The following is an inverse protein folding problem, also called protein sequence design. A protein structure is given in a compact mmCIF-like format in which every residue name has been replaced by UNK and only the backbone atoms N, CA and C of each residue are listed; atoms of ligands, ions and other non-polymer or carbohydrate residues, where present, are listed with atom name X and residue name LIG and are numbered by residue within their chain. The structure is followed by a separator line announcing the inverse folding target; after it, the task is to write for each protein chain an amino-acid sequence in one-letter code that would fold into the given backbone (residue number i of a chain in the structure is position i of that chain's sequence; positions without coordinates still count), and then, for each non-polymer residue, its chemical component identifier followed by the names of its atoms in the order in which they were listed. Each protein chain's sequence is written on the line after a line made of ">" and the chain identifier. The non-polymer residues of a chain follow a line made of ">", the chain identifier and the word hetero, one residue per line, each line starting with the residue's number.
data_IF_251161339706
#
_entry.id   IF_251161339706
#
_cell.length_a   1.000
_cell.length_b   1.000
_cell.length_c   1.000
_cell.angle_alpha   90.00
_cell.angle_beta   90.00
_cell.angle_gamma   90.00
#
_symmetry.space_group_name_H-M   'P 1'
#
loop_
_entity.id
_entity.type
_entity.pdbx_description
1 polymer ?
#
# COMPACT_ATOMS: atom_id res chain seq x y z
N UNK A 1 -9.69 -0.28 11.04
CA UNK A 1 -9.83 0.01 12.29
C UNK A 1 -10.35 -1.49 13.45
N UNK A 2 -11.63 -1.79 13.03
CA UNK A 2 -12.20 -3.24 13.68
C UNK A 2 -11.92 -4.24 13.79
N UNK A 3 -11.22 -4.59 13.01
CA UNK A 3 -9.61 -5.91 13.09
C UNK A 3 -8.60 -5.63 14.49
N UNK A 4 -8.37 -4.38 14.14
CA UNK A 4 -7.07 -3.66 14.84
C UNK A 4 -7.63 -3.80 16.70
N UNK A 5 -8.87 -4.31 16.76
CA UNK A 5 -9.05 -4.32 18.43
C UNK A 5 -9.26 -5.61 18.36
N UNK A 6 -9.61 -6.70 18.12
CA UNK A 6 -10.18 -7.71 18.39
C UNK A 6 -9.27 -8.97 18.19
N UNK A 7 -8.14 -8.32 17.36
CA UNK A 7 -6.69 -9.72 17.50
C UNK A 7 -5.68 -9.24 18.77
N UNK A 8 -5.86 -7.84 18.88
CA UNK A 8 -5.18 -7.50 20.17
C UNK A 8 -5.56 -7.96 21.69
N UNK A 9 -6.82 -8.18 21.76
CA UNK A 9 -7.59 -8.13 22.99
C UNK A 9 -7.78 -10.05 23.10
N UNK A 10 -8.02 -10.63 22.48
CA UNK A 10 -7.75 -11.92 21.99
C UNK A 10 -6.61 -12.78 22.59
N UNK A 11 -5.60 -11.96 21.89
CA UNK A 11 -3.96 -12.38 22.77
C UNK A 11 -3.68 -12.15 23.75
N UNK A 12 -4.31 -11.19 24.78
CA UNK A 12 -3.72 -10.87 25.92
C UNK A 12 -4.39 -11.57 26.46
N UNK A 13 -6.10 -12.03 26.46
CA UNK A 13 -7.29 -12.68 27.32
C UNK A 13 -6.53 -14.27 27.10
N UNK A 14 -5.91 -14.74 25.81
CA UNK A 14 -5.41 -16.44 26.25
C UNK A 14 -3.97 -15.90 26.92
N UNK A 15 -3.49 -15.29 27.03
CA UNK A 15 -2.33 -15.37 27.82
C UNK A 15 -2.40 -15.36 29.41
N UNK A 16 -3.52 -14.60 29.23
CA UNK A 16 -3.61 -14.23 31.24
C UNK A 16 -4.44 -15.78 31.51
N UNK A 17 -5.20 -16.15 30.03
CA UNK A 17 -5.79 -17.57 30.31
C UNK A 17 -4.85 -18.68 30.83
N UNK A 18 -4.04 -19.09 29.77
CA UNK A 18 -2.92 -19.89 30.15
C UNK A 18 -1.92 -19.41 31.41
N UNK A 19 -1.42 -18.36 31.97
CA UNK A 19 -0.95 -18.37 33.29
C UNK A 19 -1.91 -18.66 34.09
N UNK A 20 -3.26 -18.78 34.28
CA UNK A 20 -4.47 -18.61 35.34
C UNK A 20 -4.53 -20.31 35.19
N UNK A 21 -4.37 -21.12 33.93
CA UNK A 21 -4.51 -22.83 33.97
C UNK A 21 -3.67 -23.16 34.51
N UNK A 22 -2.26 -22.82 34.33
CA UNK A 22 -1.21 -23.21 34.83
C UNK A 22 0.05 -22.74 35.80
N UNK A 23 -0.93 -22.06 36.29
CA UNK A 23 0.04 -21.34 37.56
C UNK A 23 0.37 -21.85 38.26
N UNK A 24 1.78 -21.73 38.62
CA UNK A 24 3.08 -22.54 39.36
C UNK A 24 3.74 -23.59 38.18
N UNK A 25 3.38 -23.28 36.61
CA UNK A 25 4.16 -24.18 35.21
C UNK A 25 4.28 -22.90 34.57
N UNK A 26 4.86 -21.98 34.64
CA UNK A 26 5.16 -20.80 33.89
C UNK A 26 5.48 -21.25 32.46
N UNK A 27 6.78 -22.58 32.26
CA UNK A 27 7.84 -22.75 31.22
C UNK A 27 6.48 -23.22 30.27
N UNK A 28 5.49 -24.27 30.64
CA UNK A 28 4.44 -24.95 29.84
C UNK A 28 3.48 -23.56 29.38
N UNK A 29 3.00 -22.93 30.62
CA UNK A 29 2.09 -22.10 29.55
C UNK A 29 2.55 -21.23 28.98
N UNK A 30 3.69 -20.56 28.80
CA UNK A 30 4.64 -20.09 27.69
C UNK A 30 4.16 -20.53 26.52
N UNK A 31 4.88 -22.01 26.58
CA UNK A 31 4.83 -22.80 25.36
C UNK A 31 3.53 -22.87 24.76
N UNK A 32 3.02 -23.26 25.61
CA UNK A 32 1.56 -23.50 25.02
C UNK A 32 0.99 -22.20 24.38
N UNK A 33 1.01 -21.21 24.77
CA UNK A 33 0.80 -19.60 24.37
C UNK A 33 1.67 -19.42 22.89
N UNK A 34 2.76 -19.30 23.23
CA UNK A 34 3.42 -19.47 21.70
C UNK A 34 3.07 -20.32 20.63
N UNK A 35 2.36 -21.51 20.86
CA UNK A 35 1.67 -22.63 19.76
C UNK A 35 0.77 -22.02 18.98
N UNK A 36 0.05 -21.92 20.06
CA UNK A 36 -1.59 -21.78 19.84
C UNK A 36 -1.41 -20.04 19.17
N UNK A 37 -0.36 -19.02 19.50
CA UNK A 37 -0.06 -17.61 18.67
C UNK A 37 0.22 -17.95 17.59
N UNK A 38 1.73 -18.79 17.64
CA UNK A 38 2.10 -19.38 16.57
C UNK A 38 0.98 -19.39 14.75
N UNK A 39 0.57 -20.30 15.28
CA UNK A 39 -0.35 -21.09 14.58
C UNK A 39 -1.53 -20.20 13.96
N UNK A 40 -2.28 -19.31 15.24
CA UNK A 40 -3.25 -18.09 14.75
C UNK A 40 -2.26 -17.28 13.63
N UNK A 41 -1.18 -16.66 14.02
CA UNK A 41 -0.28 -16.11 13.25
C UNK A 41 -0.13 -16.16 11.45
N UNK A 42 0.34 -17.43 11.89
CA UNK A 42 0.44 -18.00 10.12
C UNK A 42 -0.77 -18.08 9.46
N UNK A 43 -1.91 -18.65 10.29
CA UNK A 43 -3.02 -18.52 9.31
C UNK A 43 -3.58 -17.32 8.75
N UNK A 44 -3.26 -15.64 9.38
CA UNK A 44 -3.74 -14.63 9.25
C UNK A 44 -2.33 -14.29 7.93
N UNK A 45 -1.45 -14.66 8.02
CA UNK A 45 -0.35 -14.77 7.58
C UNK A 45 -0.36 -15.81 6.05
N UNK A 46 -0.84 -16.01 5.92
CA UNK A 46 -1.34 -17.55 4.59
C UNK A 46 -2.57 -16.41 3.77
N UNK A 47 -3.54 -15.86 4.69
CA UNK A 47 -4.48 -15.70 3.75
C UNK A 47 -4.36 -13.65 3.24
N UNK A 48 -2.91 -13.23 4.27
CA UNK A 48 -2.59 -11.51 3.67
C UNK A 48 -1.57 -12.37 2.70
N UNK A 49 -0.75 -13.20 1.88
CA UNK A 49 -0.19 -13.77 1.43
C UNK A 49 -0.65 -14.31 0.10
N UNK A 50 -2.02 -14.89 -0.13
CA UNK A 50 -2.57 -15.26 -0.87
C UNK A 50 -3.15 -13.78 -1.45
N UNK A 51 -3.55 -13.10 -0.81
CA UNK A 51 -4.26 -11.79 -1.49
C UNK A 51 -2.77 -10.84 -2.13
N UNK A 52 -1.33 -10.72 -1.76
CA UNK A 52 -0.30 -10.28 -2.15
C UNK A 52 0.28 -10.90 -3.56
N UNK A 53 -0.25 -12.32 -3.28
CA UNK A 53 -0.23 -12.79 -4.55
C UNK A 53 -1.42 -13.23 -5.67
N UNK A 54 -2.66 -12.69 -5.45
CA UNK A 54 -3.48 -12.23 -6.37
C UNK A 54 -3.46 -11.43 -7.69
N UNK A 55 -4.51 -12.03 -8.75
CA UNK A 55 -4.58 -11.36 -9.57
C UNK A 55 -4.57 -10.08 -9.56
N UNK A 56 -3.34 -8.92 -9.73
CA UNK A 56 -3.51 -7.37 -9.66
C UNK A 56 -4.58 -6.71 -10.10
N UNK A 57 -5.26 -5.91 -9.69
CA UNK A 57 -6.50 -5.12 -10.47
C UNK A 57 -6.34 -3.60 -9.41
N UNK A 58 -6.59 -2.55 -9.97
CA UNK A 58 -6.06 -1.31 -9.49
C UNK A 58 -7.19 -0.87 -8.42
N UNK A 59 -8.51 -1.42 -8.36
CA UNK A 59 -9.69 -1.70 -7.01
C UNK A 59 -9.03 -2.63 -5.64
N UNK A 60 -7.92 -3.22 -5.43
CA UNK A 60 -7.29 -3.67 -4.82
C UNK A 60 -6.33 -2.92 -3.66
N UNK A 61 -5.67 -1.86 -4.24
CA UNK A 61 -4.75 -1.71 -3.66
C UNK A 61 -4.97 -1.10 -2.46
N UNK A 62 -6.07 -0.33 -2.37
CA UNK A 62 -6.79 0.24 -0.98
C UNK A 62 -6.95 -1.56 0.27
N UNK A 63 -7.39 -2.25 -0.58
CA UNK A 63 -7.49 -3.48 0.44
C UNK A 63 -5.96 -3.98 0.60
N UNK A 64 -5.20 -3.93 0.16
CA UNK A 64 -3.79 -4.62 -0.12
C UNK A 64 -2.90 -3.46 1.34
N UNK A 65 -3.46 -2.17 1.44
CA UNK A 65 -2.63 -1.10 1.93
C UNK A 65 -3.71 -1.44 3.61
N UNK A 66 -4.86 -1.68 3.68
CA UNK A 66 -5.66 -1.61 4.67
C UNK A 66 -4.47 -3.40 5.55
N UNK A 67 -4.56 -4.52 5.01
CA UNK A 67 -3.66 -5.37 5.18
C UNK A 67 -2.09 -5.18 5.61
N UNK A 68 -1.28 -4.38 4.93
CA UNK A 68 -0.25 -3.50 5.41
C UNK A 68 -0.01 -3.17 6.32
N UNK A 69 -1.10 -2.03 6.93
CA UNK A 69 -1.00 -1.66 7.92
C UNK A 69 -1.60 -2.27 9.18
N UNK A 70 -2.66 -2.76 8.89
CA UNK A 70 -3.01 -4.26 10.08
C UNK A 70 -1.78 -4.81 10.51
N UNK A 71 -0.82 -5.52 9.66
CA UNK A 71 0.36 -6.19 10.12
C UNK A 71 1.39 -5.30 10.56
N UNK A 72 1.72 -3.90 9.87
CA UNK A 72 2.47 -3.14 10.83
C UNK A 72 1.77 -2.81 12.18
N UNK A 73 0.66 -2.66 12.55
CA UNK A 73 0.45 -2.74 13.78
C UNK A 73 0.26 -3.22 14.89
N UNK A 74 0.35 -4.80 14.10
CA UNK A 74 0.37 -6.00 15.44
C UNK A 74 1.73 -6.46 15.46
N UNK A 75 3.07 -6.16 14.75
CA UNK A 75 4.42 -6.85 14.89
C UNK A 75 4.88 -6.32 16.51
N UNK A 76 4.46 -4.39 16.73
CA UNK A 76 5.04 -4.43 18.12
C UNK A 76 4.09 -5.11 18.82
N UNK A 77 2.88 -5.73 19.23
CA UNK A 77 1.98 -6.27 19.71
C UNK A 77 2.79 -7.55 19.98
N UNK A 78 2.84 -8.09 18.79
CA UNK A 78 3.90 -9.63 18.74
C UNK A 78 4.80 -9.49 19.15
N UNK A 79 5.80 -8.50 19.48
CA UNK A 79 7.12 -8.59 20.35
C UNK A 79 7.00 -8.25 21.95
N UNK A 80 5.67 -7.77 22.16
CA UNK A 80 5.61 -8.00 23.67
C UNK A 80 4.86 -8.83 24.51
N UNK A 81 4.41 -9.74 22.99
CA UNK A 81 3.33 -10.93 23.58
C UNK A 81 4.35 -12.47 23.36
N UNK A 82 5.16 -11.97 23.01
CA UNK A 82 6.47 -13.03 22.50
C UNK A 82 8.01 -12.53 22.20
N UNK A 83 8.53 -12.10 23.63
CA UNK A 83 9.31 -11.48 24.02
C UNK A 83 10.43 -12.73 23.12
N UNK A 84 11.75 -11.95 22.89
CA UNK A 84 12.67 -13.09 22.61
C UNK A 84 13.43 -13.32 23.91
N UNK A 85 13.25 -14.62 24.22
CA UNK A 85 14.01 -15.16 25.53
C UNK A 85 15.28 -16.26 24.83
N UNK A 86 16.44 -15.82 25.34
CA UNK A 86 17.83 -15.75 24.99
C UNK A 86 17.81 -17.36 25.35
N UNK A 87 16.82 -18.05 26.37
CA UNK A 87 17.25 -19.12 26.05
C UNK A 87 16.53 -20.26 25.88
N UNK A 88 16.81 -20.60 24.50
CA UNK A 88 16.19 -21.87 23.59
C UNK A 88 17.23 -22.57 23.66
N UNK A 89 16.69 -24.28 24.46
CA UNK A 89 17.11 -25.00 24.47
C UNK A 89 16.72 -25.80 22.84
N UNK A 90 18.22 -26.00 22.36
CA UNK A 90 18.56 -26.28 20.79
C UNK A 90 17.29 -27.07 20.11
N UNK A 91 15.92 -27.30 20.55
CA UNK A 91 15.25 -28.53 20.21
C UNK A 91 13.93 -27.82 19.59
N UNK A 92 13.27 -26.72 19.81
CA UNK A 92 12.23 -26.23 19.79
C UNK A 92 11.67 -25.18 19.28
N UNK A 93 11.76 -25.60 17.53
CA UNK A 93 10.81 -25.01 16.78
C UNK A 93 11.60 -25.14 14.74
N UNK A 94 10.91 -25.79 14.32
CA UNK A 94 11.20 -25.69 12.79
C UNK A 94 10.40 -24.31 12.35
N UNK A 95 9.85 -24.18 12.88
CA UNK A 95 8.64 -22.38 12.39
C UNK A 95 10.14 -21.60 12.35
N UNK A 96 9.46 -20.78 11.33
CA UNK A 96 10.49 -19.59 11.23
C UNK A 96 9.84 -18.79 12.77
N UNK A 97 10.77 -17.74 12.96
CA UNK A 97 9.87 -16.62 13.82
C UNK A 97 8.71 -16.13 13.35
N UNK A 98 7.81 -15.78 14.19
CA UNK A 98 7.08 -15.10 13.70
C UNK A 98 6.66 -13.90 13.34
N UNK A 99 7.73 -13.11 14.11
CA UNK A 99 8.35 -12.01 13.35
C UNK A 99 8.51 -11.43 12.12
N UNK A 100 9.42 -12.15 11.81
CA UNK A 100 10.25 -12.50 10.74
C UNK A 100 9.40 -12.63 9.66
N UNK A 101 8.30 -13.25 9.91
CA UNK A 101 7.40 -13.90 8.74
C UNK A 101 6.27 -12.56 8.39
N UNK A 102 5.80 -12.38 9.60
CA UNK A 102 5.18 -10.84 9.16
C UNK A 102 5.56 -10.11 8.73
N UNK A 103 7.22 -10.00 8.91
CA UNK A 103 7.85 -8.32 8.19
C UNK A 103 8.09 -9.09 7.12
N UNK A 104 8.08 -10.44 6.27
CA UNK A 104 8.31 -10.49 5.01
C UNK A 104 7.24 -10.42 4.34
N UNK A 105 6.25 -11.06 5.30
CA UNK A 105 4.35 -10.83 4.38
C UNK A 105 4.38 -9.07 4.04
N UNK A 106 4.24 -8.61 4.88
CA UNK A 106 4.20 -7.41 5.32
C UNK A 106 4.90 -6.51 3.91
N UNK A 107 6.64 -6.65 3.90
CA UNK A 107 7.38 -6.37 2.74
C UNK A 107 6.40 -6.77 0.84
N UNK A 108 6.06 -8.44 1.18
CA UNK A 108 5.35 -8.36 -0.13
C UNK A 108 4.17 -8.00 -0.55
N UNK A 109 3.39 -7.20 0.35
CA UNK A 109 2.17 -6.41 0.47
C UNK A 109 2.57 -5.07 0.26
N UNK A 110 3.77 -4.74 0.72
CA UNK A 110 4.26 -3.16 0.09
C UNK A 110 4.69 -3.35 -1.74
N UNK A 111 5.90 -4.39 -1.87
CA UNK A 111 6.00 -4.25 -3.15
C UNK A 111 4.62 -4.69 -3.87
N UNK A 112 3.84 -5.48 -3.76
CA UNK A 112 2.09 -5.63 -4.54
C UNK A 112 2.14 -4.13 -4.86
N UNK A 113 1.99 -3.51 -3.34
CA UNK A 113 1.05 -1.96 -3.66
C UNK A 113 1.91 -0.68 -4.93
N UNK A 114 3.28 -0.72 -4.86
CA UNK A 114 3.65 -0.11 -5.64
C UNK A 114 4.09 -0.76 -6.96
N UNK A 115 3.81 -2.28 -7.30
CA UNK A 115 2.78 -2.32 -8.38
C UNK A 115 2.23 -2.15 -9.31
N UNK A 116 0.91 -2.32 -8.11
CA UNK A 116 -0.36 -1.88 -8.33
C UNK A 116 -0.69 -0.40 -9.23
N UNK A 117 0.44 0.55 -8.19
CA UNK A 117 0.46 1.80 -8.85
C UNK A 117 1.23 1.73 -9.83
N UNK A 118 2.15 1.44 -10.47
CA UNK A 118 3.17 1.34 -11.42
C UNK A 118 1.80 0.69 -12.53
N UNK A 119 1.20 -0.06 -12.24
CA UNK A 119 0.28 -0.56 -13.17
C UNK A 119 -1.13 -0.04 -13.78
N UNK A 120 -0.80 1.28 -12.85
CA UNK A 120 -2.28 2.55 -13.15
C UNK A 120 -1.64 3.12 -14.24
N UNK A 121 -0.22 3.76 -13.97
CA UNK A 121 0.44 4.89 -14.87
C UNK A 121 0.81 3.96 -16.03
N UNK A 122 0.49 2.77 -16.37
CA UNK A 122 1.00 1.78 -17.60
C UNK A 122 -0.30 1.50 -18.24
N UNK A 123 -1.48 1.97 -17.33
CA UNK A 123 -2.91 1.76 -18.23
C UNK A 123 -3.25 3.31 -18.42
N UNK A 124 -2.54 3.92 -18.06
CA UNK A 124 -3.21 5.94 -18.34
C UNK A 124 -1.64 5.98 -19.70
N UNK A 125 -0.65 5.52 -19.61
CA UNK A 125 0.13 5.29 -20.97
C UNK A 125 -0.78 4.30 -22.09
N UNK A 126 -0.95 2.92 -21.80
CA UNK A 126 -1.21 2.29 -22.69
C UNK A 126 -3.26 3.11 -23.35
N UNK A 127 -3.60 3.99 -22.85
CA UNK A 127 -4.77 4.46 -23.39
C UNK A 127 -4.85 5.06 -24.72
N UNK A 128 -5.21 4.59 -25.54
CA UNK A 128 -4.95 4.75 -26.80
C UNK A 128 -6.57 5.38 -27.26
N UNK A 129 -7.31 5.87 -26.10
CA UNK A 129 -8.49 6.03 -26.43
C UNK A 129 -8.96 7.27 -27.55
N UNK A 130 -8.60 6.88 -28.94
CA UNK A 130 -8.86 7.63 -29.95
C UNK A 130 -10.57 8.38 -29.61
N UNK A 131 -11.23 7.49 -28.95
CA UNK A 131 -12.97 7.89 -28.98
C UNK A 131 -13.21 9.20 -28.92
N UNK A 132 -13.58 10.08 -29.82
CA UNK A 132 -14.35 11.28 -29.35
C UNK A 132 -15.61 10.87 -28.09
N UNK A 133 -15.86 11.64 -27.11
CA UNK A 133 -16.31 11.20 -26.30
C UNK A 133 -17.95 12.45 -26.95
N UNK A 134 -18.66 11.94 -27.28
CA UNK A 134 -20.09 12.79 -27.57
C UNK A 134 -20.26 13.53 -27.22
N UNK A 135 -19.70 15.37 -26.75
CA UNK A 135 -20.36 16.73 -26.20
C UNK A 135 -19.50 16.58 -24.92
N UNK A 136 -19.49 17.49 -24.33
CA UNK A 136 -19.20 17.97 -23.17
C UNK A 136 -18.71 17.37 -21.90
N UNK A 137 -18.90 15.72 -22.17
CA UNK A 137 -18.81 14.83 -20.80
C UNK A 137 -17.36 14.66 -20.32
N UNK A 138 -16.76 14.60 -19.39
CA UNK A 138 -15.18 14.13 -18.78
C UNK A 138 -15.22 13.18 -19.47
N UNK A 139 -14.11 12.30 -20.00
CA UNK A 139 -13.40 11.08 -20.53
C UNK A 139 -13.52 10.35 -19.13
N UNK A 140 -14.28 8.79 -19.40
CA UNK A 140 -14.08 7.68 -18.34
C UNK A 140 -12.54 7.76 -17.57
N UNK A 141 -11.63 7.33 -18.54
CA UNK A 141 -10.32 7.37 -17.93
C UNK A 141 -9.93 8.52 -16.71
N UNK A 142 -10.70 9.96 -17.32
CA UNK A 142 -10.07 10.63 -16.02
C UNK A 142 -10.83 10.72 -15.11
N UNK A 143 -12.18 10.86 -15.21
CA UNK A 143 -12.75 10.42 -13.82
C UNK A 143 -12.08 8.93 -12.89
N UNK A 144 -11.56 8.25 -13.41
CA UNK A 144 -11.49 7.30 -13.27
C UNK A 144 -9.63 7.11 -12.13
N UNK A 145 -9.17 7.55 -13.17
CA UNK A 145 -7.97 7.96 -12.46
C UNK A 145 -7.95 9.23 -11.01
N UNK A 146 -8.67 10.21 -11.27
CA UNK A 146 -8.96 11.24 -10.70
C UNK A 146 -9.60 10.45 -9.44
N UNK A 147 -10.80 9.95 -9.36
CA UNK A 147 -11.36 9.19 -7.97
C UNK A 147 -10.30 8.38 -7.60
N UNK A 148 -9.17 7.10 -7.80
CA UNK A 148 -8.42 6.66 -7.77
C UNK A 148 -7.38 7.59 -7.13
N UNK A 149 -6.51 8.45 -7.42
CA UNK A 149 -5.67 9.11 -6.91
C UNK A 149 -6.28 10.32 -5.70
N UNK A 150 -7.77 10.64 -5.81
CA UNK A 150 -8.00 11.02 -4.09
C UNK A 150 -8.19 9.66 -3.11
N UNK A 151 -8.60 8.94 -3.39
CA UNK A 151 -8.47 7.80 -2.33
C UNK A 151 -7.16 7.57 -2.03
N UNK A 152 -5.77 7.39 -3.31
CA UNK A 152 -4.79 7.28 -2.72
C UNK A 152 -3.88 8.50 -1.74
N UNK A 153 -4.76 9.27 -1.90
CA UNK A 153 -4.03 10.71 -1.04
C UNK A 153 -4.77 9.94 0.71
N UNK A 154 -5.75 9.39 0.83
CA UNK A 154 -6.52 9.10 2.50
C UNK A 154 -5.20 8.05 2.87
N UNK A 155 -4.49 7.60 2.11
CA UNK A 155 -3.64 6.72 2.43
C UNK A 155 -1.93 7.03 2.02
N UNK A 156 -1.96 8.32 1.98
CA UNK A 156 -0.76 9.24 2.08
C UNK A 156 0.51 8.60 3.01
N UNK A 157 0.36 8.87 4.07
CA UNK A 157 1.88 7.97 4.74
C UNK A 157 1.76 7.06 4.72
N UNK A 158 1.13 5.76 4.83
CA UNK A 158 1.10 4.22 4.10
C UNK A 158 1.92 4.59 2.94
N UNK A 159 1.17 5.41 1.92
CA UNK A 159 2.11 4.95 0.34
C UNK A 159 3.42 5.85 0.39
N UNK A 160 3.73 6.83 1.69
CA UNK A 160 4.87 7.38 1.38
C UNK A 160 6.31 6.44 1.66
N UNK A 161 5.28 5.33 3.25
CA UNK A 161 6.49 4.54 3.81
C UNK A 161 6.53 3.32 2.68
N UNK A 162 5.51 2.82 2.23
CA UNK A 162 5.76 1.93 1.07
C UNK A 162 6.64 2.35 0.53
N UNK A 163 6.49 3.92 -0.79
CA UNK A 163 7.23 3.85 -1.58
C UNK A 163 8.58 4.39 -1.16
N UNK A 164 9.34 4.16 0.22
CA UNK A 164 10.38 4.61 0.59
C UNK A 164 11.16 3.38 0.73
N UNK A 165 10.12 2.33 1.30
CA UNK A 165 10.49 0.73 1.69
C UNK A 165 11.10 0.13 0.38
N UNK A 166 10.13 0.50 -0.54
CA UNK A 166 9.80 -0.89 -1.50
C UNK A 166 10.05 -0.69 -2.89
N UNK A 167 10.08 0.84 -3.09
CA UNK A 167 10.64 1.44 -4.50
C UNK A 167 11.87 1.48 -4.69
N UNK A 168 12.29 0.55 -5.48
CA UNK A 168 14.09 0.81 -5.82
C UNK A 168 14.03 1.67 -6.47
N UNK A 169 15.24 2.72 -6.27
CA UNK A 169 15.86 3.81 -7.15
C UNK A 169 16.19 3.28 -8.65
N UNK A 170 15.52 3.61 -9.52
CA UNK A 170 15.94 3.17 -10.82
C UNK A 170 17.08 2.83 -10.93
N UNK A 171 17.92 1.99 -10.73
CA UNK A 171 18.68 1.45 -11.58
C UNK A 171 18.85 1.11 -13.52
N UNK A 172 18.06 1.95 -13.64
CA UNK A 172 18.73 2.04 -14.97
C UNK A 172 18.98 3.10 -15.64
N UNK A 173 20.45 3.45 -16.06
CA UNK A 173 20.67 4.66 -17.21
C UNK A 173 22.08 5.43 -16.30
N UNK A 174 23.03 4.67 -16.70
CA UNK A 174 24.54 5.64 -16.90
C UNK A 174 25.45 6.63 -16.16
N UNK A 175 26.54 5.99 -16.05
CA UNK A 175 27.76 6.71 -15.37
C UNK A 175 28.09 8.21 -15.71
N UNK A 176 27.95 9.39 -15.08
CA UNK A 176 28.09 10.64 -15.37
C UNK A 176 27.89 11.37 -14.48
N UNK A 177 29.08 12.26 -14.23
CA UNK A 177 28.73 13.14 -12.51
C UNK A 177 28.14 14.50 -12.88
N UNK A 178 27.18 14.62 -11.34
CA UNK A 178 27.21 15.60 -11.34
C UNK A 178 25.26 16.05 -10.64
N UNK A 179 25.54 16.66 -9.59
CA UNK A 179 23.88 16.70 -9.48
C UNK A 179 23.08 16.21 -8.88
N UNK A 180 21.74 16.41 -7.96
CA UNK A 180 21.70 17.21 -7.26
C UNK A 180 21.20 16.65 -5.93
N UNK A 181 21.45 17.39 -4.99
CA UNK A 181 21.03 16.96 -3.42
C UNK A 181 19.32 16.95 -3.27
N UNK A 182 18.48 16.10 -4.06
CA UNK A 182 16.98 15.48 -4.30
C UNK A 182 16.50 15.40 -2.46
N UNK A 183 17.45 15.77 -1.74
CA UNK A 183 16.82 15.80 -0.08
C UNK A 183 15.42 16.57 -0.08
N UNK A 184 14.46 15.69 0.99
CA UNK A 184 13.23 15.83 0.95
C UNK A 184 12.11 15.95 0.45
N UNK A 185 12.13 14.88 -1.09
CA UNK A 185 11.11 15.27 -2.27
C UNK A 185 10.45 13.96 -1.99
N UNK A 186 9.21 13.86 -1.21
CA UNK A 186 8.10 13.09 -0.67
C UNK A 186 7.88 11.66 -2.16
N UNK A 187 8.32 10.22 -2.30
CA UNK A 187 8.31 9.73 -3.17
C UNK A 187 6.72 9.45 -3.05
N UNK A 188 6.06 9.50 -2.59
CA UNK A 188 4.55 9.71 -2.51
C UNK A 188 4.36 10.27 -3.50
N UNK A 189 4.33 11.82 -3.85
CA UNK A 189 4.21 12.68 -4.05
C UNK A 189 4.81 12.82 -5.42
N UNK A 190 5.90 12.17 -5.28
CA UNK A 190 6.58 11.78 -7.06
C UNK A 190 5.36 11.48 -7.67
N UNK A 191 5.59 10.04 -7.34
CA UNK A 191 4.75 8.92 -7.91
C UNK A 191 3.30 9.49 -8.35
N UNK A 192 2.59 10.32 -7.39
CA UNK A 192 1.27 11.16 -7.43
C UNK A 192 1.64 12.35 -9.03
N UNK A 193 2.21 12.83 -8.82
CA UNK A 193 2.88 13.91 -9.82
C UNK A 193 2.35 13.08 -10.99
N UNK A 194 3.54 11.81 -11.48
CA UNK A 194 4.16 11.17 -12.29
C UNK A 194 2.57 10.86 -13.10
N UNK A 195 1.64 10.30 -12.26
CA UNK A 195 0.39 9.88 -12.54
C UNK A 195 -0.74 10.95 -13.27
N UNK A 196 -0.37 11.88 -12.93
CA UNK A 196 -1.41 13.27 -13.14
C UNK A 196 -0.55 13.87 -14.41
N UNK A 197 0.31 13.63 -14.63
CA UNK A 197 1.34 14.34 -16.01
C UNK A 197 1.21 13.27 -16.98
N UNK A 198 0.86 12.11 -16.68
CA UNK A 198 0.39 11.09 -18.07
C UNK A 198 -1.14 10.83 -18.45
N UNK A 199 -1.78 11.45 -17.09
CA UNK A 199 -3.15 11.72 -17.69
C UNK A 199 -3.28 13.34 -18.19
N UNK A 200 -2.71 14.30 -17.73
CA UNK A 200 -2.37 15.42 -18.89
C UNK A 200 -1.75 14.92 -19.83
N UNK A 201 -1.03 14.80 -20.70
CA UNK A 201 -0.53 14.17 -21.68
C UNK A 201 -1.52 13.74 -22.58
N UNK A 202 -2.01 12.69 -21.80
CA UNK A 202 -3.55 11.63 -22.67
C UNK A 202 -4.50 12.56 -23.29
N UNK A 203 -4.75 13.67 -21.97
CA UNK A 203 -5.82 14.71 -22.13
C UNK A 203 -5.45 15.56 -23.73
N UNK A 204 -4.25 15.45 -23.31
CA UNK A 204 -3.79 17.36 -24.67
C UNK A 204 -4.20 16.14 -25.92
N UNK A 205 -3.49 14.86 -25.72
CA UNK A 205 -3.54 14.54 -27.29
C UNK A 205 -4.90 14.28 -27.45
N UNK A 206 -5.72 13.51 -26.60
CA UNK A 206 -7.47 13.32 -27.45
C UNK A 206 -8.01 14.98 -27.64
N UNK A 207 -7.60 16.22 -27.09
CA UNK A 207 -8.03 17.50 -27.29
C UNK A 207 -7.46 17.54 -28.62
N UNK A 208 -6.48 17.53 -29.09
CA UNK A 208 -6.28 17.73 -30.73
C UNK A 208 -6.74 17.18 -31.49
N UNK A 209 -7.97 15.96 -31.13
CA UNK A 209 -9.12 15.22 -31.63
C UNK A 209 -9.99 15.89 -32.48
N UNK A 210 -10.15 17.06 -31.53
CA UNK A 210 -11.47 17.92 -31.70
C UNK A 210 -11.25 19.30 -32.95
N UNK A 211 -11.97 19.67 -33.65
CA UNK A 211 -11.50 20.21 -35.37
C UNK A 211 -12.31 21.42 -35.22
N UNK A 212 -12.88 21.98 -34.02
CA UNK A 212 -13.51 22.83 -33.47
C UNK A 212 -12.91 24.14 -32.32
N UNK A 213 -12.51 25.22 -32.66
CA UNK A 213 -11.65 26.49 -31.60
C UNK A 213 -12.69 26.02 -30.59
N UNK A 214 -13.77 26.48 -30.51
CA UNK A 214 -14.68 27.06 -29.19
C UNK A 214 -15.30 25.55 -28.86
N UNK A 215 -15.03 24.41 -29.19
CA UNK A 215 -14.90 23.45 -28.44
C UNK A 215 -13.64 23.20 -27.34
N UNK A 216 -12.92 23.62 -27.49
CA UNK A 216 -11.54 24.24 -26.30
C UNK A 216 -11.74 24.84 -25.35
N UNK A 217 -13.01 26.05 -25.26
CA UNK A 217 -13.09 26.79 -23.95
C UNK A 217 -14.07 25.96 -23.42
N UNK A 218 -14.79 25.04 -23.62
CA UNK A 218 -15.53 24.06 -22.62
C UNK A 218 -14.75 22.72 -22.25
N UNK A 219 -13.48 22.68 -22.46
CA UNK A 219 -12.92 21.52 -21.97
C UNK A 219 -12.85 20.99 -20.34
N UNK A 220 -13.41 20.12 -19.96
CA UNK A 220 -13.46 19.68 -18.77
C UNK A 220 -11.72 19.84 -18.22
N UNK A 221 -10.63 19.69 -18.88
CA UNK A 221 -9.50 20.31 -18.75
C UNK A 221 -9.29 21.25 -17.39
N UNK A 222 -10.05 22.16 -17.53
CA UNK A 222 -9.92 23.67 -16.53
C UNK A 222 -10.78 23.07 -15.21
N UNK A 223 -12.24 22.36 -15.35
CA UNK A 223 -12.75 21.67 -13.72
C UNK A 223 -11.48 20.58 -13.25
N UNK A 224 -11.06 19.80 -14.21
CA UNK A 224 -9.91 18.67 -13.46
C UNK A 224 -9.11 18.78 -13.13
N UNK A 225 -8.47 20.07 -13.50
CA UNK A 225 -6.91 20.74 -13.40
C UNK A 225 -7.47 21.57 -11.84
N UNK A 226 -8.06 22.47 -11.37
CA UNK A 226 -9.33 22.77 -10.59
C UNK A 226 -9.21 21.84 -9.31
N UNK A 227 -9.98 20.45 -9.42
CA UNK A 227 -10.18 19.85 -8.70
C UNK A 227 -8.69 19.23 -8.08
N UNK A 228 -8.00 18.74 -9.95
CA UNK A 228 -6.48 18.14 -9.33
C UNK A 228 -6.18 19.04 -8.18
N UNK A 229 -5.84 20.72 -8.37
CA UNK A 229 -4.75 21.15 -7.73
C UNK A 229 -5.48 21.32 -6.22
N UNK A 230 -6.50 21.13 -6.13
CA UNK A 230 -7.50 21.64 -4.43
C UNK A 230 -7.23 20.07 -3.69
N UNK A 231 -7.18 18.70 -4.26
CA UNK A 231 -6.72 17.68 -3.98
C UNK A 231 -5.09 17.43 -3.81
N UNK A 232 -4.31 17.88 -4.50
CA UNK A 232 -2.96 18.79 -4.21
C UNK A 232 -2.69 19.31 -3.29
N UNK A 233 -3.42 20.39 -2.85
CA UNK A 233 -3.14 20.98 -1.76
C UNK A 233 -3.51 20.60 -0.45
N UNK A 234 -4.02 19.55 -0.50
CA UNK A 234 -5.00 18.87 0.43
C UNK A 234 -4.26 17.86 0.70
N UNK A 235 -3.27 17.29 -0.02
CA UNK A 235 -2.36 16.49 -0.26
C UNK A 235 -0.95 16.58 0.38
N UNK A 236 -1.12 18.18 0.29
CA UNK A 236 0.82 18.70 0.44
C UNK A 236 0.68 19.43 1.49
N UNK A 237 -0.57 19.92 2.00
CA UNK A 237 -1.08 20.63 3.17
C UNK A 237 -0.81 19.45 4.64
#
# INVERSE_FOLDING_TARGET
>A
MIARYHSLEIGTVERDLCESVFAGHREIADHLFRDFAGAAVFQLLSFAEAIAMAKRSAEKLFKVLDIYEALRDVLPTLDALLPDEAQRDEEASVIADPKTEVSSVQGRLGETAVALFCDLESSIKADNSKTPVRGSAIHPLTRYVMNYLKYACEYKNTLEQVFKEHKQPDKSGEEGGGGQNTGNQNPFATQLLEAMNLLFSNLDTTSKLYKDPHALDSIPCVRVFCGVLFSFHSCNA
#
